data_IF_125997675678
#
_entry.id   IF_125997675678
#
_cell.length_a   1.000
_cell.length_b   1.000
_cell.length_c   1.000
_cell.angle_alpha   90.00
_cell.angle_beta   90.00
_cell.angle_gamma   90.00
#
_symmetry.space_group_name_H-M   'P 1'
#
loop_
_entity.id
_entity.type
_entity.pdbx_description
1 polymer ?
#
# COMPACT_ATOMS: atom_id res chain seq x y z
N UNK A 1 -14.25 -1.58 -6.64
CA UNK A 1 -13.17 -1.52 -6.23
C UNK A 1 -12.69 0.02 -5.54
N UNK A 2 -11.57 -0.04 -4.66
CA UNK A 2 -11.26 1.61 -4.65
C UNK A 2 -9.42 0.95 -4.68
N UNK A 3 -8.60 1.70 -5.45
CA UNK A 3 -7.16 1.82 -5.42
C UNK A 3 -6.71 2.99 -4.07
N UNK A 4 -6.08 2.66 -2.96
CA UNK A 4 -5.11 3.63 -2.47
C UNK A 4 -4.00 3.60 -2.75
N UNK A 5 -3.26 4.71 -2.86
CA UNK A 5 -1.77 4.95 -3.05
C UNK A 5 -1.39 5.73 -1.85
N UNK A 6 -0.26 4.87 -0.90
CA UNK A 6 0.18 5.49 0.30
C UNK A 6 1.51 5.89 -0.29
N UNK A 7 1.96 6.88 0.58
CA UNK A 7 2.95 7.26 0.21
C UNK A 7 4.21 8.13 1.11
N UNK A 8 5.00 8.10 1.87
CA UNK A 8 5.55 8.76 2.46
C UNK A 8 7.23 8.91 2.28
N UNK A 9 7.88 10.47 3.08
CA UNK A 9 9.55 10.35 2.56
C UNK A 9 9.92 9.71 3.71
N UNK A 10 11.05 9.59 3.49
CA UNK A 10 12.16 8.92 4.43
C UNK A 10 13.31 10.29 4.46
N UNK A 11 13.72 10.21 5.85
CA UNK A 11 14.93 11.07 6.21
C UNK A 11 16.21 10.71 5.66
N UNK A 12 16.58 9.86 5.23
CA UNK A 12 17.66 9.57 4.41
C UNK A 12 17.20 8.30 3.53
N UNK A 13 17.86 8.21 2.28
CA UNK A 13 17.57 7.02 1.19
C UNK A 13 17.54 5.64 1.67
N UNK A 14 16.74 5.08 1.17
CA UNK A 14 16.77 3.07 1.94
C UNK A 14 17.05 2.21 0.11
N UNK A 15 17.97 1.47 0.39
CA UNK A 15 18.39 0.60 -0.78
C UNK A 15 17.38 0.11 -0.95
N UNK A 16 17.12 -0.69 -2.16
CA UNK A 16 16.12 -1.58 -2.32
C UNK A 16 16.27 -2.86 -1.18
N UNK A 17 17.53 -4.05 -1.06
CA UNK A 17 17.41 -4.76 -0.03
C UNK A 17 16.82 -4.38 1.07
N UNK A 18 17.02 -3.56 1.50
CA UNK A 18 16.86 -2.56 2.69
C UNK A 18 15.19 -2.35 3.31
N UNK A 19 14.41 -1.87 1.94
CA UNK A 19 13.13 -1.49 1.69
C UNK A 19 12.51 -3.16 2.06
N UNK A 20 13.01 -4.24 0.94
CA UNK A 20 12.49 -5.40 0.99
C UNK A 20 12.26 -5.91 2.59
N UNK A 21 13.78 -5.79 3.04
CA UNK A 21 13.60 -6.67 4.07
C UNK A 21 12.21 -6.04 5.06
N UNK A 22 12.46 -4.69 4.96
CA UNK A 22 11.09 -3.92 6.11
C UNK A 22 9.98 -4.90 5.70
N UNK A 23 9.83 -4.34 4.38
CA UNK A 23 8.39 -4.98 4.11
C UNK A 23 8.16 -6.00 3.91
N UNK A 24 8.58 -7.02 4.14
CA UNK A 24 8.75 -8.67 4.12
C UNK A 24 8.59 -8.67 5.55
N UNK A 25 8.89 -7.70 6.73
CA UNK A 25 8.51 -8.19 7.75
C UNK A 25 7.24 -7.53 8.08
N UNK A 26 6.70 -6.44 7.59
CA UNK A 26 4.73 -6.41 7.84
C UNK A 26 4.20 -6.73 6.76
N UNK A 27 4.47 -7.64 5.95
CA UNK A 27 3.80 -8.01 5.32
C UNK A 27 2.68 -8.98 5.57
N UNK A 28 3.15 -10.06 6.11
CA UNK A 28 2.37 -11.26 7.25
C UNK A 28 0.91 -10.32 7.95
N UNK A 29 1.14 -8.95 7.59
CA UNK A 29 -0.02 -8.02 8.38
C UNK A 29 -1.43 -7.84 8.10
N UNK A 30 -0.78 -7.53 6.47
CA UNK A 30 -2.15 -7.49 5.71
C UNK A 30 -2.36 -8.78 4.66
N UNK A 31 -1.58 -9.66 5.15
CA UNK A 31 -2.17 -11.26 4.81
C UNK A 31 -3.46 -12.03 5.35
N UNK A 32 -4.37 -12.05 4.07
CA UNK A 32 -6.16 -12.78 4.66
C UNK A 32 -6.58 -11.30 5.46
N UNK A 33 -6.27 -10.24 5.03
CA UNK A 33 -7.14 -8.36 6.00
C UNK A 33 -8.07 -8.65 4.96
N UNK A 34 -9.34 -8.51 5.86
CA UNK A 34 -10.59 -8.56 5.35
C UNK A 34 -10.63 -7.13 4.01
N UNK A 35 -11.33 -7.58 3.09
CA UNK A 35 -11.01 -6.41 2.26
C UNK A 35 -10.18 -5.98 1.18
N UNK A 36 -8.86 -6.30 1.38
CA UNK A 36 -7.94 -6.20 0.88
C UNK A 36 -7.41 -7.39 -0.04
N UNK A 37 -7.84 -7.10 -1.28
CA UNK A 37 -7.41 -7.97 -2.98
C UNK A 37 -6.16 -8.53 -3.02
N UNK A 38 -5.63 -6.73 -2.95
CA UNK A 38 -3.64 -7.16 -3.24
C UNK A 38 -3.00 -5.85 -2.79
N UNK A 39 -1.79 -5.85 -2.59
CA UNK A 39 -1.52 -5.09 -2.34
C UNK A 39 0.22 -5.19 -2.84
N UNK A 40 0.92 -4.07 -2.99
CA UNK A 40 2.33 -4.01 -3.70
C UNK A 40 3.17 -2.92 -2.87
N UNK A 41 4.42 -3.26 -2.25
CA UNK A 41 5.26 -2.33 -1.72
C UNK A 41 5.86 -1.37 -2.57
N UNK A 42 6.33 -0.43 -2.10
CA UNK A 42 6.76 0.33 -3.55
C UNK A 42 8.10 1.17 -2.69
N UNK A 43 9.13 1.51 -3.61
CA UNK A 43 10.38 2.12 -3.31
C UNK A 43 10.51 2.92 -4.52
N UNK A 44 10.58 4.28 -4.33
CA UNK A 44 11.02 5.35 -5.39
C UNK A 44 12.48 4.65 -5.89
N UNK A 45 13.09 5.23 -7.50
CA UNK A 45 14.18 4.65 -7.86
C UNK A 45 15.10 5.52 -6.96
N UNK A 46 14.97 6.70 -6.36
CA UNK A 46 16.32 7.61 -5.69
C UNK A 46 15.82 7.01 -3.91
N UNK A 47 15.00 5.93 -3.86
CA UNK A 47 15.08 5.51 -2.65
C UNK A 47 14.97 6.67 -1.58
N UNK A 48 14.23 7.38 -1.85
CA UNK A 48 13.78 8.63 -1.06
C UNK A 48 12.35 8.77 -0.71
N UNK A 49 11.56 7.79 -0.85
CA UNK A 49 9.98 7.36 -0.95
C UNK A 49 9.71 6.18 -0.78
N UNK A 50 8.78 5.83 -0.26
CA UNK A 50 8.46 4.40 0.31
C UNK A 50 6.90 4.06 0.32
N UNK A 51 6.44 3.05 -0.03
CA UNK A 51 4.79 2.88 0.50
C UNK A 51 4.01 2.15 -0.18
N UNK A 52 2.89 1.77 -0.86
CA UNK A 52 2.47 0.86 -1.24
C UNK A 52 1.03 1.38 -2.28
N UNK A 53 0.93 0.41 -3.47
CA UNK A 53 -0.43 0.00 -3.61
C UNK A 53 -1.13 -0.95 -3.55
N UNK A 54 -2.68 -0.44 -2.88
CA UNK A 54 -3.53 -1.71 -2.39
C UNK A 54 -4.95 -1.31 -3.07
N UNK A 55 -5.03 -2.23 -3.39
CA UNK A 55 -6.81 -2.60 -4.07
C UNK A 55 -7.72 -3.26 -3.36
N UNK A 56 -8.68 -2.58 -2.63
CA UNK A 56 -10.03 -2.68 -1.27
C UNK A 56 -11.01 -3.42 -2.15
N UNK A 57 -11.44 -3.82 -1.67
CA UNK A 57 -13.20 -3.96 -2.33
C UNK A 57 -14.20 -2.76 -1.96
N UNK A 58 -13.61 -2.25 -1.13
CA UNK A 58 -14.65 -0.95 -0.49
C UNK A 58 -13.31 0.01 -0.08
N UNK A 59 -14.01 1.38 0.10
CA UNK A 59 -13.37 2.65 1.11
C UNK A 59 -13.43 2.39 2.20
N UNK A 60 -14.56 1.58 2.63
CA UNK A 60 -15.01 1.33 4.52
C UNK A 60 -14.31 -0.06 4.62
N UNK A 61 -13.36 -0.66 3.86
CA UNK A 61 -12.68 -1.91 4.91
C UNK A 61 -10.89 -1.19 4.14
N UNK A 62 -10.57 -0.28 3.76
CA UNK A 62 -9.34 0.66 3.79
C UNK A 62 -9.17 0.93 4.89
N UNK A 63 -10.26 2.44 5.35
CA UNK A 63 -10.57 3.05 6.10
C UNK A 63 -10.45 2.44 7.37
N UNK A 64 -10.85 1.27 7.70
CA UNK A 64 -10.49 0.44 8.37
C UNK A 64 -9.58 -0.10 9.08
N UNK A 65 -8.47 0.17 8.36
CA UNK A 65 -6.91 0.26 8.60
C UNK A 65 -6.14 1.12 8.54
N UNK A 66 -6.27 2.02 7.71
CA UNK A 66 -6.24 3.81 7.77
C UNK A 66 -5.73 4.48 8.60
N UNK A 67 -5.87 3.95 10.04
CA UNK A 67 -6.81 4.14 11.16
C UNK A 67 -5.82 5.65 11.92
N UNK A 68 -6.03 6.43 12.97
CA UNK A 68 -4.96 7.08 13.33
C UNK A 68 -3.65 6.39 13.88
N UNK A 69 -3.65 5.63 14.65
CA UNK A 69 -2.89 4.30 15.12
C UNK A 69 -2.29 3.94 14.16
N UNK A 70 -2.34 3.56 13.09
CA UNK A 70 -1.97 3.34 11.44
C UNK A 70 -0.80 4.30 11.18
N UNK A 71 -1.28 5.33 10.92
CA UNK A 71 -0.81 6.54 10.85
C UNK A 71 0.58 7.03 11.66
N UNK A 72 0.30 6.67 13.15
CA UNK A 72 1.08 7.28 14.15
C UNK A 72 2.10 6.00 14.03
N UNK A 73 1.78 4.44 13.77
CA UNK A 73 2.96 3.46 13.29
C UNK A 73 3.46 3.97 12.63
N UNK A 74 3.19 4.38 10.92
CA UNK A 74 4.01 5.01 10.06
C UNK A 74 5.04 5.92 10.17
N UNK A 75 4.12 7.28 11.13
CA UNK A 75 5.47 8.29 11.20
C UNK A 75 6.50 7.81 12.25
N UNK A 76 6.24 6.90 13.13
CA UNK A 76 7.37 6.63 13.85
C UNK A 76 7.95 5.74 13.49
N UNK A 77 7.82 4.58 12.78
CA UNK A 77 9.01 3.75 12.16
C UNK A 77 9.76 3.97 10.67
N UNK A 78 9.13 5.17 10.10
CA UNK A 78 9.67 6.03 9.19
C UNK A 78 9.61 7.06 8.81
N UNK A 79 9.26 8.21 9.90
CA UNK A 79 9.54 9.37 10.56
C UNK A 79 8.80 10.27 9.55
N UNK A 80 7.71 9.95 8.75
CA UNK A 80 7.14 11.36 8.13
C UNK A 80 6.09 10.44 8.17
N UNK A 81 4.55 11.54 7.96
CA UNK A 81 3.40 10.91 7.79
C UNK A 81 3.20 10.68 6.51
N UNK A 82 1.89 9.61 6.43
CA UNK A 82 2.02 9.05 4.95
C UNK A 82 0.93 9.60 4.37
N UNK A 83 1.08 9.81 2.42
CA UNK A 83 -0.44 10.75 2.41
C UNK A 83 -1.01 9.68 1.28
N UNK A 84 -1.87 9.62 1.44
CA UNK A 84 -2.98 8.49 0.34
C UNK A 84 -4.08 9.28 -0.67
N UNK A 85 -3.50 8.79 -1.99
CA UNK A 85 -4.32 9.06 -2.68
C UNK A 85 -5.65 7.82 -3.24
N UNK A 86 -6.67 8.34 -3.36
CA UNK A 86 -7.77 7.64 -3.28
C UNK A 86 -8.51 7.97 -4.88
N UNK A 87 -9.04 6.32 -5.07
CA UNK A 87 -8.80 5.86 -6.94
C UNK A 87 -10.23 5.22 -6.56
N UNK A 88 -11.11 5.31 -7.49
CA UNK A 88 -11.97 4.20 -8.15
C UNK A 88 -11.30 3.42 -9.05
N UNK A 89 -11.27 2.30 -9.20
CA UNK A 89 -10.74 1.36 -9.72
C UNK A 89 -11.86 0.42 -10.77
N UNK A 90 -12.25 1.00 -11.58
CA UNK A 90 -13.34 0.26 -12.49
C UNK A 90 -12.83 -1.24 -13.56
N UNK A 91 -11.90 -1.20 -13.96
CA UNK A 91 -11.17 -2.00 -14.71
C UNK A 91 -10.19 -3.16 -14.00
N UNK A 92 -9.82 -4.30 -13.88
CA UNK A 92 -8.86 -4.45 -13.54
C UNK A 92 -8.40 -5.74 -14.31
N UNK A 93 -6.56 -5.21 -15.22
CA UNK A 93 -6.30 -6.03 -16.31
C UNK A 93 -5.36 -7.03 -15.78
N UNK A 94 -5.82 -8.42 -15.70
CA UNK A 94 -4.81 -9.36 -14.40
C UNK A 94 -3.96 -10.63 -15.97
N UNK A 95 -2.85 -10.16 -16.50
CA UNK A 95 -2.38 -10.82 -17.00
C UNK A 95 -1.65 -12.18 -16.76
N UNK A 96 -1.29 -12.06 -15.14
CA UNK A 96 -1.33 -13.38 -14.21
C UNK A 96 -2.38 -14.45 -14.22
N UNK A 97 -3.53 -13.78 -14.10
CA UNK A 97 -4.73 -14.72 -13.84
C UNK A 97 -5.26 -14.76 -15.14
N UNK A 98 -4.85 -13.44 -16.08
CA UNK A 98 -5.31 -14.08 -18.04
C UNK A 98 -6.43 -13.44 -18.04
N UNK A 99 -7.00 -12.24 -17.44
CA UNK A 99 -8.44 -11.95 -17.00
C UNK A 99 -8.30 -10.36 -17.14
N UNK A 100 -9.59 -10.07 -17.43
CA UNK A 100 -9.92 -8.65 -17.05
C UNK A 100 -11.16 -8.64 -16.38
N UNK A 101 -11.23 -7.95 -14.94
CA UNK A 101 -12.35 -7.70 -14.12
C UNK A 101 -13.37 -6.60 -14.13
N UNK A 102 -14.22 -6.50 -14.58
CA UNK A 102 -14.62 -5.01 -14.53
C UNK A 102 -15.73 -4.85 -13.56
N UNK A 103 -15.39 -3.98 -12.25
CA UNK A 103 -16.25 -3.89 -11.09
C UNK A 103 -17.50 -3.03 -11.43
N UNK A 104 -18.32 -3.71 -10.35
CA UNK A 104 -19.91 -2.96 -10.98
C UNK A 104 -19.93 -1.71 -10.28
#
# INVERSE_FOLDING_TARGET
MITAIVQFALPSPISLEEAARRFQSSAPNYKNLPGLIRKFYLRSEDGRRVGGVSLWESRQAAEAVYTGEWRARVQQHYGSTPEIAWFDTPVVVDNGAGKITKAA
#
